data_IF_532270221402
#
_entry.id   IF_532270221402
#
_cell.length_a   1.000
_cell.length_b   1.000
_cell.length_c   1.000
_cell.angle_alpha   90.00
_cell.angle_beta   90.00
_cell.angle_gamma   90.00
#
_symmetry.space_group_name_H-M   'P 1'
#
loop_
_entity.id
_entity.type
_entity.pdbx_description
1 polymer ?
#
# COMPACT_ATOMS: atom_id res chain seq x y z
N UNK A 1 50.69 19.38 -22.49
CA UNK A 1 50.41 18.58 -21.11
C UNK A 1 48.98 18.20 -21.69
N UNK A 2 48.54 17.05 -21.99
CA UNK A 2 46.81 17.27 -22.78
C UNK A 2 46.32 16.18 -21.14
N UNK A 3 45.47 17.18 -20.60
CA UNK A 3 44.45 16.59 -19.31
C UNK A 3 43.68 15.71 -19.97
N UNK A 4 44.01 14.49 -19.80
CA UNK A 4 42.82 13.40 -19.84
C UNK A 4 41.39 13.44 -19.27
N UNK A 5 40.63 14.23 -20.36
CA UNK A 5 39.06 14.23 -19.33
C UNK A 5 38.52 12.90 -19.15
N UNK A 6 38.63 12.84 -17.89
CA UNK A 6 37.87 11.70 -17.15
C UNK A 6 36.42 11.56 -17.41
N UNK A 7 36.25 10.33 -18.05
CA UNK A 7 34.29 10.84 -18.13
C UNK A 7 33.79 11.23 -17.18
N UNK A 8 32.59 11.93 -17.71
CA UNK A 8 31.62 12.51 -16.37
C UNK A 8 31.40 11.29 -15.37
N UNK A 9 31.40 11.30 -13.73
CA UNK A 9 31.62 10.74 -13.50
C UNK A 9 30.09 10.43 -13.21
N UNK A 10 29.45 8.81 -13.20
CA UNK A 10 28.06 8.45 -13.51
C UNK A 10 27.14 8.68 -12.56
N UNK A 11 26.44 9.45 -13.19
CA UNK A 11 25.64 10.53 -11.92
C UNK A 11 24.66 9.17 -11.64
N UNK A 12 25.31 8.22 -10.64
CA UNK A 12 24.62 7.42 -10.21
C UNK A 12 23.07 8.15 -9.65
N UNK A 13 22.15 7.96 -9.79
CA UNK A 13 21.20 8.37 -9.17
C UNK A 13 20.96 8.17 -8.16
N UNK A 14 20.57 8.40 -6.72
CA UNK A 14 20.31 7.65 -5.82
C UNK A 14 19.27 7.55 -5.54
N UNK A 15 18.63 7.47 -6.75
CA UNK A 15 17.27 6.87 -7.23
C UNK A 15 16.99 5.67 -7.37
N UNK A 16 17.50 4.31 -6.97
CA UNK A 16 17.61 3.34 -7.66
C UNK A 16 15.81 2.91 -8.68
N UNK A 17 15.11 3.70 -7.48
CA UNK A 17 13.60 3.42 -8.45
C UNK A 17 12.76 4.50 -8.41
N UNK A 18 12.41 5.08 -9.54
CA UNK A 18 11.68 6.19 -9.68
C UNK A 18 9.79 5.63 -9.09
N UNK A 19 9.65 5.63 -7.85
CA UNK A 19 8.84 5.53 -7.45
C UNK A 19 7.68 6.45 -8.19
N UNK A 20 6.44 6.39 -9.06
CA UNK A 20 5.61 7.23 -8.91
C UNK A 20 4.88 7.00 -8.38
N UNK A 21 3.96 8.13 -7.78
CA UNK A 21 2.72 8.26 -7.04
C UNK A 21 1.57 7.30 -7.32
N UNK A 22 1.55 7.30 -9.00
CA UNK A 22 0.44 6.13 -9.18
C UNK A 22 0.79 4.96 -9.43
N UNK A 23 1.93 4.56 -8.93
CA UNK A 23 2.02 2.96 -8.14
C UNK A 23 1.50 2.87 -6.87
N UNK A 24 2.04 4.22 -6.35
CA UNK A 24 1.91 4.08 -4.96
C UNK A 24 -0.26 4.32 -4.14
N UNK A 25 -0.35 4.32 -5.06
CA UNK A 25 -2.26 4.78 -5.08
C UNK A 25 -2.91 3.50 -5.63
N UNK A 26 -2.22 2.80 -6.69
CA UNK A 26 -2.58 1.62 -7.02
C UNK A 26 -2.24 0.45 -5.68
N UNK A 27 -0.76 0.31 -5.09
CA UNK A 27 -0.89 -0.55 -4.09
C UNK A 27 -1.73 -0.28 -2.97
N UNK A 28 -1.91 1.00 -2.52
CA UNK A 28 -3.05 1.59 -1.29
C UNK A 28 -4.63 0.51 -1.92
N UNK A 29 -4.79 1.00 -3.15
CA UNK A 29 -6.04 0.58 -3.22
C UNK A 29 -6.41 -0.70 -3.59
N UNK A 30 -5.02 -1.36 -3.99
CA UNK A 30 -4.87 -3.14 -3.66
C UNK A 30 -4.72 -3.63 -2.76
N UNK A 31 -4.37 -2.89 -1.29
CA UNK A 31 -5.02 -3.15 -0.26
C UNK A 31 -6.21 -3.00 0.25
N UNK A 32 -6.62 -2.07 0.50
CA UNK A 32 -8.14 -1.53 0.41
C UNK A 32 -9.28 -2.80 -0.09
N UNK A 33 -8.69 -3.38 -0.99
CA UNK A 33 -9.82 -4.29 -2.10
C UNK A 33 -9.23 -5.47 -1.43
N UNK A 34 -7.83 -5.81 -1.13
CA UNK A 34 -7.74 -7.35 -0.21
C UNK A 34 -8.43 -7.29 0.74
N UNK A 35 -8.74 -6.52 1.47
CA UNK A 35 -8.72 -6.59 3.04
C UNK A 35 -10.72 -6.88 2.62
N UNK A 36 -11.43 -6.42 1.86
CA UNK A 36 -12.71 -6.57 1.64
C UNK A 36 -13.26 -7.86 0.59
N UNK A 37 -12.40 -8.11 0.01
CA UNK A 37 -12.99 -8.98 -0.75
C UNK A 37 -12.14 -10.97 -0.51
N UNK A 38 -10.90 -10.61 0.53
CA UNK A 38 -9.82 -11.73 0.54
C UNK A 38 -10.21 -11.69 2.37
N UNK A 39 -10.01 -10.65 3.03
CA UNK A 39 -9.72 -10.67 4.34
C UNK A 39 -11.12 -11.04 4.90
N UNK A 40 -11.95 -10.02 5.06
CA UNK A 40 -13.26 -9.70 5.22
C UNK A 40 -14.18 -11.23 5.61
N UNK A 41 -13.98 -11.87 4.11
CA UNK A 41 -14.84 -12.77 4.01
C UNK A 41 -14.12 -14.00 4.70
N UNK A 42 -12.58 -14.36 4.52
CA UNK A 42 -11.99 -15.42 5.46
C UNK A 42 -12.51 -15.05 7.32
N UNK A 43 -12.82 -13.73 7.25
CA UNK A 43 -12.90 -13.51 8.91
C UNK A 43 -14.23 -13.95 8.76
N UNK A 44 -15.40 -13.66 8.30
CA UNK A 44 -16.83 -14.16 8.17
C UNK A 44 -16.88 -15.90 8.07
N UNK A 45 -16.50 -16.30 7.48
CA UNK A 45 -16.13 -17.78 7.15
C UNK A 45 -15.99 -18.51 8.69
N UNK A 46 -14.89 -18.06 9.24
CA UNK A 46 -14.26 -18.13 10.42
C UNK A 46 -14.80 -18.70 11.56
N UNK A 47 -15.81 -16.85 11.87
CA UNK A 47 -16.57 -16.47 12.64
C UNK A 47 -17.86 -17.19 12.27
N UNK A 48 -18.57 -17.29 11.32
CA UNK A 48 -19.83 -18.12 11.34
C UNK A 48 -19.47 -19.42 11.67
N UNK A 49 -18.44 -20.41 11.63
CA UNK A 49 -17.81 -21.48 12.41
C UNK A 49 -18.00 -21.65 13.84
N UNK A 50 -18.10 -20.36 14.17
CA UNK A 50 -17.62 -20.45 15.57
C UNK A 50 -18.70 -19.63 16.16
N UNK A 51 -19.49 -18.90 15.83
CA UNK A 51 -20.16 -18.00 16.58
C UNK A 51 -21.87 -18.09 16.02
N UNK A 52 -22.09 -19.10 15.28
CA UNK A 52 -23.54 -19.45 14.65
C UNK A 52 -24.49 -17.88 14.52
N UNK A 53 -23.53 -16.56 13.77
CA UNK A 53 -24.38 -15.42 13.67
C UNK A 53 -23.74 -15.19 12.11
N UNK A 54 -25.13 -14.78 11.52
CA UNK A 54 -24.79 -14.16 10.35
C UNK A 54 -23.66 -12.65 9.65
N UNK A 55 -23.52 -12.25 9.12
CA UNK A 55 -23.00 -11.14 8.61
C UNK A 55 -24.07 -10.12 8.43
N UNK A 56 -24.23 -9.10 9.65
CA UNK A 56 -24.84 -7.74 9.66
C UNK A 56 -24.30 -6.90 8.66
N UNK A 57 -25.08 -6.21 8.08
CA UNK A 57 -25.31 -5.28 7.62
C UNK A 57 -23.88 -3.77 8.29
N UNK A 58 -24.27 -4.11 9.69
CA UNK A 58 -22.97 -3.14 10.17
C UNK A 58 -21.75 -3.63 10.20
N UNK A 59 -21.48 -5.31 10.48
CA UNK A 59 -20.05 -5.80 10.54
C UNK A 59 -19.27 -5.46 9.15
N UNK A 60 -20.73 -5.66 8.17
CA UNK A 60 -19.55 -5.10 6.53
C UNK A 60 -19.62 -3.24 6.49
N UNK A 61 -20.34 -2.80 6.87
CA UNK A 61 -20.00 -1.20 6.52
C UNK A 61 -18.91 -0.82 7.60
N UNK A 62 -18.73 -1.61 8.79
CA UNK A 62 -17.33 -1.62 9.82
C UNK A 62 -16.05 -1.59 8.57
N UNK A 63 -16.20 -3.72 8.06
CA UNK A 63 -15.48 -3.55 7.41
C UNK A 63 -15.06 -2.71 6.66
N UNK A 64 -15.97 -1.96 5.48
CA UNK A 64 -15.33 -0.81 4.57
C UNK A 64 -14.86 0.21 5.04
N UNK A 65 -14.85 0.98 6.30
CA UNK A 65 -14.53 1.72 6.30
C UNK A 65 -13.25 1.37 7.03
N UNK A 66 -12.78 0.16 7.55
CA UNK A 66 -11.70 0.03 8.14
C UNK A 66 -10.51 -0.33 6.74
N UNK A 67 -11.18 -0.83 5.60
CA UNK A 67 -10.68 -1.41 4.21
C UNK A 67 -10.16 0.48 3.70
N UNK A 68 -10.78 1.53 3.94
CA UNK A 68 -10.48 2.59 3.62
C UNK A 68 -9.59 3.79 3.93
N UNK A 69 -9.68 3.22 5.45
CA UNK A 69 -8.86 3.86 6.53
C UNK A 69 -7.46 3.86 6.63
N UNK A 70 -7.07 2.13 6.35
CA UNK A 70 -6.18 1.37 6.11
C UNK A 70 -5.52 1.67 4.56
N UNK A 71 -6.37 1.59 3.66
CA UNK A 71 -5.86 2.50 2.17
C UNK A 71 -4.67 3.82 2.92
N UNK A 72 -5.33 4.81 3.28
CA UNK A 72 -5.18 5.98 3.43
C UNK A 72 -3.97 5.93 3.91
N UNK A 73 -3.94 4.98 5.53
CA UNK A 73 -2.75 5.14 5.88
C UNK A 73 -1.36 4.59 5.57
N UNK A 74 -1.76 3.84 4.56
CA UNK A 74 -0.21 2.69 3.71
C UNK A 74 -0.46 3.99 2.40
N UNK A 75 -1.18 4.73 2.03
CA UNK A 75 -0.73 5.56 1.23
C UNK A 75 0.10 6.52 1.85
N UNK A 76 -0.32 7.20 3.04
CA UNK A 76 0.20 8.57 4.00
C UNK A 76 2.12 8.18 4.39
N UNK A 77 2.21 6.11 4.68
CA UNK A 77 3.11 5.76 5.37
C UNK A 77 4.16 5.40 3.88
N UNK A 78 3.75 4.89 2.89
CA UNK A 78 4.35 4.83 1.93
C UNK A 78 4.84 6.47 1.48
N UNK A 79 4.34 7.21 1.40
CA UNK A 79 4.34 8.60 1.03
C UNK A 79 5.71 9.35 1.62
N UNK A 80 5.50 9.38 3.02
CA UNK A 80 6.24 9.42 3.93
C UNK A 80 7.64 8.88 3.92
N UNK A 81 7.48 7.55 3.70
CA UNK A 81 8.96 6.69 3.64
C UNK A 81 9.89 7.17 2.16
N UNK A 82 8.80 7.42 1.27
CA UNK A 82 9.63 7.65 -0.05
C UNK A 82 10.30 9.09 0.04
N UNK A 83 9.74 10.08 0.89
CA UNK A 83 9.62 11.47 1.00
C UNK A 83 11.04 11.68 1.89
N UNK A 84 11.18 10.34 2.89
CA UNK A 84 12.35 10.77 3.99
C UNK A 84 13.81 10.30 3.45
N UNK A 85 13.57 9.18 2.13
CA UNK A 85 14.81 8.72 1.45
C UNK A 85 15.60 9.84 0.55
N UNK A 86 14.99 11.42 0.64
CA UNK A 86 15.25 12.38 -0.15
C UNK A 86 16.32 12.99 0.91
#
# INVERSE_FOLDING_TARGET
>A
MNVAKLPPAFEISRQPFQVRQQTIDRISLAMSVYILLVLYPAYELIRWMWADSSPSLSSVGIALLIAILFGLFARNTISRYMVNIR
#
